data_IF_697501037331
#
_entry.id   IF_697501037331
#
_cell.length_a   1.000
_cell.length_b   1.000
_cell.length_c   1.000
_cell.angle_alpha   90.00
_cell.angle_beta   90.00
_cell.angle_gamma   90.00
#
_symmetry.space_group_name_H-M   'P 1'
#
loop_
_entity.id
_entity.type
_entity.pdbx_description
1 polymer ?
#
# COMPACT_ATOMS: atom_id res chain seq x y z
N UNK A 1 -0.05 9.32 -7.61
CA UNK A 1 -1.35 8.58 -7.22
C UNK A 1 -2.52 8.09 -7.38
N UNK A 2 -3.07 7.45 -6.84
CA UNK A 2 -3.95 6.13 -7.64
C UNK A 2 -4.51 5.24 -7.49
N UNK A 3 -4.87 4.34 -8.26
CA UNK A 3 -5.20 2.83 -8.08
C UNK A 3 -4.75 2.06 -9.49
N UNK A 4 -3.19 1.91 -9.54
CA UNK A 4 -2.64 1.02 -10.58
C UNK A 4 -3.69 0.31 -11.31
N UNK A 5 -4.24 -0.48 -10.95
CA UNK A 5 -4.88 -1.61 -11.04
C UNK A 5 -6.19 -1.38 -11.92
N UNK A 6 -6.81 -0.13 -11.76
CA UNK A 6 -7.39 0.27 -12.92
C UNK A 6 -6.64 0.87 -14.68
N UNK A 7 -5.36 1.08 -15.28
CA UNK A 7 -5.00 1.12 -15.70
C UNK A 7 -4.66 -0.47 -16.46
N UNK A 8 -5.33 -0.15 -17.91
CA UNK A 8 -5.24 -1.26 -18.76
C UNK A 8 -4.32 -2.05 -19.20
N UNK A 9 -3.52 -1.04 -19.36
CA UNK A 9 -1.92 -1.77 -20.02
C UNK A 9 -1.23 -2.25 -18.89
N UNK A 10 -1.44 -2.19 -17.82
CA UNK A 10 -0.34 -2.54 -16.58
C UNK A 10 0.41 -3.71 -16.55
N UNK A 11 -0.29 -4.71 -16.69
CA UNK A 11 0.78 -6.21 -16.81
C UNK A 11 1.50 -5.83 -18.39
N UNK A 12 1.15 -5.34 -19.11
CA UNK A 12 2.16 -4.84 -20.25
C UNK A 12 3.40 -4.41 -19.82
N UNK A 13 3.34 -2.81 -18.76
CA UNK A 13 4.37 -2.31 -18.37
C UNK A 13 5.07 -3.09 -17.50
N UNK A 14 4.48 -4.32 -16.75
CA UNK A 14 5.57 -4.44 -15.61
C UNK A 14 5.94 -5.87 -16.62
N UNK A 15 5.69 -6.41 -17.82
CA UNK A 15 6.29 -7.25 -18.77
C UNK A 15 7.79 -6.92 -19.41
N UNK A 16 7.08 -5.59 -19.71
CA UNK A 16 8.10 -4.24 -20.44
C UNK A 16 9.47 -4.08 -19.28
N UNK A 17 9.36 -3.68 -18.43
CA UNK A 17 10.12 -3.54 -17.31
C UNK A 17 11.23 -4.30 -16.67
N UNK A 18 10.27 -6.17 -16.45
CA UNK A 18 10.74 -6.88 -16.32
C UNK A 18 12.26 -7.62 -17.51
N UNK A 19 11.51 -7.24 -18.74
CA UNK A 19 12.45 -7.77 -19.92
C UNK A 19 13.26 -6.59 -19.97
N UNK A 20 13.00 -5.19 -19.83
CA UNK A 20 13.88 -4.13 -20.26
C UNK A 20 15.24 -4.45 -18.89
N UNK A 21 15.17 -5.07 -17.94
CA UNK A 21 16.56 -5.17 -16.50
C UNK A 21 16.27 -3.84 -16.04
N UNK A 22 15.54 -2.64 -15.99
CA UNK A 22 15.56 -1.89 -15.45
C UNK A 22 15.21 -1.53 -14.23
N UNK A 23 15.12 -2.66 -13.45
CA UNK A 23 15.09 -2.45 -12.26
C UNK A 23 15.03 -4.27 -11.56
N UNK A 24 15.57 -4.52 -10.41
CA UNK A 24 15.73 -5.58 -9.75
C UNK A 24 14.33 -6.52 -9.44
N UNK A 25 13.34 -5.58 -8.63
CA UNK A 25 12.34 -5.66 -8.23
C UNK A 25 11.32 -5.06 -9.12
N UNK A 26 10.21 -5.53 -9.26
CA UNK A 26 9.21 -4.72 -10.04
C UNK A 26 7.76 -4.61 -8.48
N UNK A 27 7.29 -3.96 -7.95
CA UNK A 27 6.24 -4.27 -7.21
C UNK A 27 5.08 -2.94 -7.38
N UNK A 28 4.00 -3.67 -7.28
CA UNK A 28 2.65 -2.85 -7.38
C UNK A 28 1.84 -2.71 -5.43
N UNK A 29 1.78 -1.59 -5.68
CA UNK A 29 0.89 -0.67 -4.62
C UNK A 29 -0.83 -0.56 -5.14
N UNK A 30 -1.17 -1.55 -4.68
CA UNK A 30 -3.26 -1.39 -5.06
C UNK A 30 -3.85 -1.38 -3.85
N UNK A 31 -5.35 -0.98 -3.91
CA UNK A 31 -6.22 -1.19 -2.84
C UNK A 31 -6.77 -2.81 -2.81
N UNK A 32 -6.73 -3.57 -3.98
CA UNK A 32 -7.15 -5.01 -3.99
C UNK A 32 -8.76 -4.38 -4.45
N UNK A 33 -8.96 -3.55 -5.06
CA UNK A 33 -10.69 -3.01 -5.30
C UNK A 33 -10.87 -3.61 -6.81
N UNK A 34 -10.15 -3.81 -7.76
CA UNK A 34 -9.88 -4.22 -9.22
C UNK A 34 -9.65 -5.45 -9.22
N UNK A 35 -9.15 -6.24 -8.41
CA UNK A 35 -8.63 -7.80 -8.40
C UNK A 35 -9.42 -8.60 -8.82
N UNK A 36 -9.45 -9.18 -9.90
CA UNK A 36 -10.34 -10.54 -10.48
C UNK A 36 -9.39 -11.79 -10.87
N UNK A 37 -9.72 -12.74 -11.29
CA UNK A 37 -9.08 -13.69 -11.70
C UNK A 37 -8.18 -13.70 -12.73
N UNK A 38 -8.88 -12.67 -14.16
CA UNK A 38 -8.19 -12.74 -14.74
C UNK A 38 -6.93 -11.39 -14.60
N UNK A 39 -7.29 -10.57 -14.60
CA UNK A 39 -6.50 -9.42 -13.53
C UNK A 39 -4.96 -10.13 -13.02
N UNK A 40 -5.36 -10.87 -11.98
CA UNK A 40 -4.44 -12.06 -10.94
C UNK A 40 -3.83 -12.70 -11.93
N UNK A 41 -3.95 -13.62 -12.71
CA UNK A 41 -3.14 -14.23 -13.98
C UNK A 41 -2.40 -13.50 -14.67
N UNK A 42 -3.15 -12.35 -15.41
CA UNK A 42 -1.88 -11.41 -15.91
C UNK A 42 -0.80 -10.66 -15.08
N UNK A 43 -1.18 -10.34 -13.85
CA UNK A 43 -0.24 -9.56 -13.31
C UNK A 43 0.69 -11.04 -12.74
N UNK A 44 0.30 -12.12 -12.31
CA UNK A 44 1.34 -13.32 -12.32
C UNK A 44 2.11 -13.19 -13.31
N UNK A 45 1.64 -13.55 -14.86
CA UNK A 45 2.34 -14.24 -15.76
C UNK A 45 3.05 -12.89 -16.83
N UNK A 46 3.16 -11.90 -15.99
CA UNK A 46 3.73 -10.35 -16.43
C UNK A 46 4.91 -10.90 -16.04
N UNK A 47 5.22 -10.82 -14.86
CA UNK A 47 6.79 -11.16 -14.02
C UNK A 47 6.69 -10.32 -12.78
N UNK A 48 5.33 -9.63 -12.38
CA UNK A 48 5.18 -8.85 -11.30
C UNK A 48 5.67 -10.14 -10.22
N UNK A 49 6.91 -9.33 -9.14
CA UNK A 49 7.43 -9.58 -8.08
C UNK A 49 6.84 -9.61 -6.71
N UNK A 50 6.25 -8.24 -6.59
CA UNK A 50 5.76 -7.84 -5.26
C UNK A 50 4.48 -7.20 -5.67
N UNK A 51 3.32 -7.61 -4.46
CA UNK A 51 2.33 -6.87 -4.88
C UNK A 51 1.95 -6.49 -3.18
N UNK A 52 1.51 -5.19 -2.92
CA UNK A 52 1.34 -4.30 -1.54
C UNK A 52 -0.01 -3.95 -1.83
N UNK A 53 -1.06 -5.05 -0.95
CA UNK A 53 -2.39 -4.66 -1.09
C UNK A 53 -2.81 -4.09 0.57
N UNK A 54 -3.03 -2.75 -0.06
CA UNK A 54 -3.11 -1.83 1.01
C UNK A 54 -4.69 -1.75 1.45
N UNK A 55 -5.43 -2.19 2.44
CA UNK A 55 -6.48 -2.41 2.88
C UNK A 55 -7.38 -1.51 3.04
N UNK A 56 -8.37 -0.53 3.01
CA UNK A 56 -9.31 0.37 3.59
C UNK A 56 -10.04 0.05 4.29
N UNK A 57 -10.40 -1.22 4.89
CA UNK A 57 -10.90 -1.45 6.09
C UNK A 57 -11.25 -2.75 5.30
N UNK A 58 -12.58 -3.66 6.62
CA UNK A 58 -12.67 -5.28 6.59
C UNK A 58 -14.06 -4.74 5.71
N UNK A 59 -14.55 -4.53 5.69
CA UNK A 59 -16.07 -4.17 5.54
C UNK A 59 -16.32 -3.37 4.28
N UNK A 60 -17.45 -3.87 3.37
CA UNK A 60 -18.03 -3.01 1.88
C UNK A 60 -17.99 -1.46 2.36
N UNK A 61 -18.71 -1.10 3.59
CA UNK A 61 -19.03 0.27 3.75
C UNK A 61 -17.88 1.30 3.72
N UNK A 62 -16.86 0.29 4.59
CA UNK A 62 -15.51 1.15 4.84
C UNK A 62 -14.51 1.14 3.36
N UNK A 63 -14.88 0.41 1.99
CA UNK A 63 -13.95 0.65 1.06
C UNK A 63 -14.81 1.71 0.61
N UNK A 64 -16.10 1.71 0.35
CA UNK A 64 -16.98 2.66 -0.07
C UNK A 64 -16.69 4.35 0.62
N UNK A 65 -16.87 3.86 1.77
CA UNK A 65 -16.23 5.45 2.58
C UNK A 65 -15.07 5.99 1.98
N UNK A 66 -13.72 5.20 1.98
CA UNK A 66 -12.49 5.34 2.49
C UNK A 66 -12.30 5.72 0.68
N UNK A 67 -11.95 4.60 -0.03
CA UNK A 67 -11.35 4.50 -1.25
C UNK A 67 -12.42 5.00 -2.20
N UNK A 68 -13.46 5.37 -1.77
CA UNK A 68 -14.54 5.72 -3.25
C UNK A 68 -14.95 4.35 -4.22
N UNK A 69 -15.07 2.97 -3.55
CA UNK A 69 -14.77 1.84 -4.19
C UNK A 69 -15.91 1.05 -3.80
N UNK A 70 -16.65 0.56 -4.67
CA UNK A 70 -17.91 -0.36 -4.00
C UNK A 70 -17.35 -1.72 -4.48
N UNK A 71 -17.08 -2.33 -3.39
CA UNK A 71 -16.48 -3.80 -3.55
C UNK A 71 -17.95 -5.03 -2.79
N UNK A 72 -17.30 -6.10 -3.20
CA UNK A 72 -18.70 -7.20 -2.24
C UNK A 72 -17.76 -7.76 -1.71
N UNK A 73 -17.39 -8.18 -0.15
CA UNK A 73 -16.51 -8.32 0.83
C UNK A 73 -16.44 -10.00 0.31
N UNK A 74 -16.85 -10.80 -0.06
CA UNK A 74 -16.99 -12.42 -0.32
C UNK A 74 -16.05 -12.23 -1.64
N UNK A 75 -16.24 -11.70 -2.68
CA UNK A 75 -15.70 -11.59 -3.92
C UNK A 75 -14.31 -11.14 -3.73
N UNK A 76 -13.91 -9.82 -2.93
CA UNK A 76 -13.33 -9.67 -2.78
C UNK A 76 -11.74 -10.53 -1.81
N UNK A 77 -12.50 -11.44 -1.28
CA UNK A 77 -11.54 -11.96 -0.48
C UNK A 77 -11.25 -12.98 -1.05
N UNK A 78 -11.95 -13.72 -2.05
CA UNK A 78 -11.68 -14.75 -3.12
C UNK A 78 -10.98 -14.44 -4.23
N UNK A 79 -10.88 -13.20 -4.39
CA UNK A 79 -10.14 -12.78 -5.42
C UNK A 79 -8.90 -12.53 -5.28
N UNK A 80 -8.20 -12.22 -3.56
CA UNK A 80 -7.21 -11.93 -3.52
C UNK A 80 -6.59 -13.99 -3.08
N UNK A 81 -7.40 -14.34 -2.40
CA UNK A 81 -7.31 -16.08 -2.37
C UNK A 81 -6.92 -16.81 -4.13
N UNK A 82 -7.48 -16.22 -5.08
CA UNK A 82 -6.96 -16.42 -6.23
C UNK A 82 -5.71 -16.31 -6.71
N UNK A 83 -5.83 -14.99 -6.06
CA UNK A 83 -4.10 -14.09 -6.91
C UNK A 83 -2.94 -15.14 -5.97
N UNK A 84 -3.34 -15.67 -4.72
CA UNK A 84 -2.53 -16.30 -3.56
C UNK A 84 -2.11 -17.61 -4.30
N UNK A 85 -3.20 -18.32 -4.89
CA UNK A 85 -3.32 -19.88 -5.12
C UNK A 85 -2.88 -20.14 -7.09
N UNK A 86 -2.91 -18.67 -7.55
CA UNK A 86 -2.05 -18.86 -9.09
C UNK A 86 -1.09 -18.36 -8.75
N UNK A 87 -0.67 -17.46 -7.98
CA UNK A 87 0.87 -17.18 -7.79
C UNK A 87 2.30 -18.51 -6.99
N UNK A 88 1.30 -19.15 -6.43
CA UNK A 88 1.97 -20.39 -6.14
C UNK A 88 2.01 -21.26 -7.38
N UNK A 89 1.78 -21.85 -8.48
CA UNK A 89 1.67 -22.65 -9.00
C UNK A 89 2.78 -21.82 -10.16
N UNK A 90 2.41 -20.76 -10.30
CA UNK A 90 3.22 -20.14 -11.66
C UNK A 90 4.32 -19.54 -11.01
N UNK A 91 4.36 -18.45 -10.13
CA UNK A 91 5.42 -17.64 -10.23
C UNK A 91 6.20 -17.07 -8.71
N UNK A 92 6.93 -16.41 -8.47
CA UNK A 92 7.70 -15.56 -7.15
C UNK A 92 6.82 -14.56 -6.77
N UNK A 93 5.74 -14.72 -6.81
CA UNK A 93 4.94 -13.52 -6.83
C UNK A 93 5.06 -13.18 -4.95
N UNK A 94 5.50 -12.11 -4.61
CA UNK A 94 5.39 -12.05 -2.73
C UNK A 94 4.36 -11.04 -2.78
N UNK A 95 3.23 -11.34 -1.86
CA UNK A 95 1.86 -10.90 -1.58
C UNK A 95 1.99 -10.35 -0.27
N UNK A 96 2.08 -9.13 -0.09
CA UNK A 96 2.12 -8.39 1.26
C UNK A 96 0.55 -7.27 1.66
N UNK A 97 -0.29 -8.02 2.64
CA UNK A 97 -1.39 -7.29 3.21
C UNK A 97 -1.24 -6.60 4.01
N UNK A 98 -1.40 -5.32 4.07
CA UNK A 98 -1.07 -4.09 5.20
C UNK A 98 -3.02 -3.69 5.60
N UNK A 99 -3.13 -3.37 6.86
CA UNK A 99 -4.16 -2.61 7.16
C UNK A 99 -3.84 -1.12 7.85
N UNK A 100 -3.86 -0.45 8.21
CA UNK A 100 -4.08 0.99 9.17
C UNK A 100 -4.91 0.91 10.48
N UNK A 101 -3.77 0.99 11.39
CA UNK A 101 -4.36 0.74 12.21
C UNK A 101 -4.00 2.40 13.29
N UNK A 102 -4.88 3.58 13.18
CA UNK A 102 -4.81 4.81 13.51
C UNK A 102 -5.30 5.21 15.39
N UNK A 103 -4.60 4.74 16.47
CA UNK A 103 -5.25 5.40 17.66
C UNK A 103 -4.95 6.50 17.62
N UNK A 104 -4.57 7.04 16.97
CA UNK A 104 -4.26 8.80 17.16
C UNK A 104 -6.33 9.46 16.62
N UNK A 105 -6.61 10.22 17.29
CA UNK A 105 -7.43 11.62 17.47
C UNK A 105 -7.11 12.35 16.31
N UNK A 106 -7.60 12.51 15.01
CA UNK A 106 -7.34 13.75 13.74
C UNK A 106 -8.70 14.64 14.13
N UNK A 107 -8.33 16.04 14.84
CA UNK A 107 -9.55 16.99 14.88
C UNK A 107 -10.60 16.13 15.83
N UNK A 108 -10.36 15.88 16.62
CA UNK A 108 -11.19 15.25 17.55
C UNK A 108 -12.18 13.83 17.16
N UNK A 109 -11.46 13.14 15.96
CA UNK A 109 -12.40 12.47 15.51
C UNK A 109 -11.30 10.85 15.47
N UNK A 110 -11.28 10.01 16.22
CA UNK A 110 -10.63 8.28 16.09
C UNK A 110 -11.17 8.52 14.21
N UNK A 111 -10.40 8.40 13.76
CA UNK A 111 -10.35 8.59 12.41
C UNK A 111 -10.24 6.79 11.31
N UNK A 112 -9.18 5.93 12.48
CA UNK A 112 -9.21 4.47 11.79
C UNK A 112 -8.55 3.57 13.16
N UNK A 113 -9.23 3.31 13.80
CA UNK A 113 -8.87 2.41 15.19
C UNK A 113 -9.49 0.92 14.70
N UNK A 114 -8.74 -0.08 14.78
CA UNK A 114 -9.15 -1.20 14.73
C UNK A 114 -9.23 -1.80 16.40
N UNK A 115 -10.24 -2.47 16.66
CA UNK A 115 -10.95 -3.42 17.68
C UNK A 115 -10.03 -4.65 17.93
N UNK A 116 -9.93 -4.80 18.84
CA UNK A 116 -9.47 -6.35 18.26
C UNK A 116 -9.91 -7.22 18.00
N UNK A 117 -11.28 -7.16 18.19
CA UNK A 117 -12.07 -8.17 17.26
C UNK A 117 -11.73 -8.43 15.68
N UNK A 118 -11.31 -6.84 15.25
CA UNK A 118 -10.85 -6.69 13.66
C UNK A 118 -9.61 -7.01 13.65
N UNK A 119 -8.53 -6.40 14.32
CA UNK A 119 -7.52 -7.24 14.28
C UNK A 119 -7.12 -8.46 14.16
N UNK A 120 -7.94 -9.17 15.08
CA UNK A 120 -7.57 -11.12 15.21
C UNK A 120 -8.96 -11.72 13.43
N UNK A 121 -9.75 -10.91 13.11
CA UNK A 121 -10.52 -10.84 11.90
C UNK A 121 -9.73 -11.01 10.73
N UNK A 122 -8.80 -9.52 10.86
CA UNK A 122 -7.58 -9.86 10.00
C UNK A 122 -6.83 -10.84 9.58
N UNK A 123 -6.16 -11.35 10.74
CA UNK A 123 -5.12 -11.91 10.47
C UNK A 123 -5.62 -13.42 10.17
N UNK A 124 -6.78 -13.13 11.01
CA UNK A 124 -8.03 -14.85 10.65
C UNK A 124 -8.08 -14.84 9.13
N UNK A 125 -8.34 -13.79 8.45
CA UNK A 125 -9.12 -14.01 7.29
C UNK A 125 -8.07 -13.82 5.88
N UNK A 126 -6.53 -13.31 6.25
CA UNK A 126 -5.33 -13.21 5.27
C UNK A 126 -4.36 -14.04 5.59
N UNK A 127 -4.16 -14.16 6.87
CA UNK A 127 -2.65 -14.81 7.32
C UNK A 127 -2.35 -16.03 6.33
N UNK A 128 -3.29 -16.79 5.76
CA UNK A 128 -3.03 -18.31 4.92
C UNK A 128 -2.92 -17.81 3.29
N UNK A 129 -3.30 -16.38 3.24
CA UNK A 129 -3.44 -15.95 1.59
C UNK A 129 -2.35 -14.89 1.36
N UNK A 130 -1.54 -14.81 2.31
CA UNK A 130 -0.74 -13.71 1.46
C UNK A 130 1.13 -14.59 2.43
N UNK A 131 1.91 -13.31 2.18
CA UNK A 131 3.39 -14.23 2.38
C UNK A 131 3.41 -13.23 3.46
N UNK A 132 3.14 -11.79 3.47
CA UNK A 132 3.39 -10.70 4.83
C UNK A 132 1.95 -10.52 5.05
N UNK A 133 1.51 -10.49 6.12
CA UNK A 133 0.25 -9.25 6.75
C UNK A 133 0.97 -8.49 7.74
N UNK A 134 0.56 -7.43 7.66
CA UNK A 134 1.18 -6.42 8.95
C UNK A 134 -0.24 -5.57 9.31
N UNK A 135 -0.44 -4.73 10.22
CA UNK A 135 -1.04 -3.76 11.33
C UNK A 135 -0.73 -2.73 11.17
N UNK A 136 -0.21 -1.52 10.46
CA UNK A 136 0.21 -0.36 10.34
C UNK A 136 -0.02 0.81 11.05
N UNK A 137 0.83 1.44 11.57
CA UNK A 137 0.35 2.38 12.14
C UNK A 137 0.82 3.73 10.89
N UNK A 138 -0.41 4.66 11.24
CA UNK A 138 -0.17 6.34 10.48
C UNK A 138 0.97 7.06 11.14
N UNK A 139 1.66 7.02 10.13
CA UNK A 139 2.53 8.17 10.76
C UNK A 139 2.39 9.54 9.98
N UNK A 140 2.41 10.74 10.82
CA UNK A 140 2.67 11.84 10.02
C UNK A 140 3.42 12.16 9.20
N UNK A 141 2.83 12.09 7.35
CA UNK A 141 3.75 12.48 6.47
C UNK A 141 3.68 13.66 6.42
N UNK A 142 3.11 14.83 6.23
CA UNK A 142 2.76 15.99 5.73
C UNK A 142 2.74 16.93 7.08
N UNK A 143 4.15 18.29 6.55
CA UNK A 143 4.19 19.08 7.46
C UNK A 143 3.20 20.32 7.96
N UNK A 144 1.97 20.01 7.55
CA UNK A 144 0.69 20.62 7.94
C UNK A 144 -0.37 19.46 8.63
N UNK A 145 -0.22 18.33 8.87
CA UNK A 145 -0.47 17.21 9.31
C UNK A 145 0.14 17.41 11.15
N UNK A 146 1.54 17.98 10.93
CA UNK A 146 2.45 18.11 12.08
C UNK A 146 2.18 19.01 12.49
N UNK A 147 1.54 20.28 12.28
CA UNK A 147 1.19 21.78 13.29
C UNK A 147 0.37 21.40 14.61
N UNK A 148 -0.83 20.88 14.27
CA UNK A 148 -1.36 20.41 15.77
C UNK A 148 -1.49 19.53 16.49
N UNK A 149 0.17 19.01 16.97
CA UNK A 149 0.11 18.05 17.59
C UNK A 149 1.59 18.08 18.41
N UNK A 150 2.11 18.66 18.62
CA UNK A 150 3.15 19.18 19.03
C UNK A 150 4.23 18.93 20.46
N UNK A 151 2.84 18.36 21.46
CA UNK A 151 3.38 17.87 22.94
C UNK A 151 2.91 16.58 22.69
N UNK A 152 2.47 15.40 22.11
CA UNK A 152 2.00 14.25 23.36
C UNK A 152 1.97 13.51 22.14
N UNK A 153 2.86 13.11 21.28
CA UNK A 153 3.27 11.86 20.28
C UNK A 153 4.40 11.44 20.76
N UNK A 154 4.76 10.00 21.85
CA UNK A 154 5.58 8.96 21.33
C UNK A 154 5.91 8.71 19.93
N UNK A 155 6.37 9.22 19.01
CA UNK A 155 7.07 8.75 17.59
C UNK A 155 7.41 7.52 18.05
N UNK A 156 6.54 6.09 17.88
CA UNK A 156 7.39 4.98 17.27
C UNK A 156 6.79 5.29 15.81
N UNK A 157 7.48 4.43 15.50
CA UNK A 157 7.88 4.10 13.67
C UNK A 157 6.81 3.43 13.22
N UNK A 158 6.33 3.23 12.20
CA UNK A 158 5.43 2.27 11.39
C UNK A 158 5.18 1.28 11.61
N UNK A 159 6.10 0.68 12.27
CA UNK A 159 6.01 -1.01 12.78
C UNK A 159 6.76 -0.91 14.03
N UNK A 160 6.32 -0.15 15.06
CA UNK A 160 6.50 -0.07 16.80
C UNK A 160 8.11 0.50 16.86
N UNK A 161 8.92 0.90 16.26
CA UNK A 161 10.25 1.16 16.12
C UNK A 161 10.55 1.65 16.76
N UNK A 162 11.87 1.66 18.15
CA UNK A 162 11.75 2.95 19.08
C UNK A 162 12.50 4.18 18.21
N UNK A 163 12.37 5.09 18.58
CA UNK A 163 12.45 6.93 18.25
C UNK A 163 13.87 6.49 17.73
N UNK A 164 14.21 6.76 16.59
CA UNK A 164 15.94 7.05 16.19
C UNK A 164 16.32 8.67 16.10
N UNK A 165 17.39 9.20 16.35
CA UNK A 165 17.51 10.31 16.56
C UNK A 165 17.85 10.79 15.03
N UNK A 166 16.54 12.10 14.91
CA UNK A 166 16.87 12.44 13.76
C UNK A 166 18.05 12.94 13.37
N UNK A 167 17.47 12.15 11.33
CA UNK A 167 19.06 12.27 10.58
C UNK A 167 18.82 14.38 10.15
N UNK A 168 19.97 14.84 10.06
CA UNK A 168 20.28 16.18 9.63
C UNK A 168 19.78 15.84 8.20
N UNK A 169 20.38 14.95 7.16
CA UNK A 169 20.05 15.06 5.69
C UNK A 169 19.02 13.98 5.80
N UNK A 170 18.42 13.68 4.56
CA UNK A 170 17.55 12.58 4.05
C UNK A 170 18.01 11.88 3.24
N UNK A 171 18.64 10.38 3.73
CA UNK A 171 19.13 9.73 2.58
C UNK A 171 17.95 9.36 1.19
N UNK A 172 16.78 9.74 1.51
CA UNK A 172 15.96 9.58 0.57
C UNK A 172 16.32 10.16 -0.85
N UNK A 173 16.72 11.46 -0.72
CA UNK A 173 17.29 12.21 -2.17
C UNK A 173 18.10 11.81 -2.41
N UNK A 174 18.78 10.78 -2.62
CA UNK A 174 20.07 9.92 -3.13
C UNK A 174 19.82 8.75 -3.34
N UNK A 175 18.53 8.25 -2.95
CA UNK A 175 18.25 6.99 -3.09
C UNK A 175 16.79 6.57 -3.95
N UNK A 176 15.87 7.66 -3.99
CA UNK A 176 14.54 7.39 -4.11
C UNK A 176 14.75 8.61 -5.88
N UNK A 177 13.57 8.17 -6.70
CA UNK A 177 13.30 9.43 -7.48
C UNK A 177 11.95 8.89 -7.61
N UNK A 178 10.94 10.00 -7.86
CA UNK A 178 9.80 9.56 -8.30
C UNK A 178 8.92 10.65 -9.60
N UNK A 179 8.19 9.28 -10.31
CA UNK A 179 8.33 9.79 -11.72
C UNK A 179 6.92 9.98 -11.43
N UNK A 180 6.41 11.07 -11.43
CA UNK A 180 4.66 11.53 -11.61
C UNK A 180 3.64 11.51 -12.65
N UNK A 181 2.70 11.46 -12.56
CA UNK A 181 1.30 10.52 -13.82
C UNK A 181 1.74 11.79 -14.80
N UNK A 182 2.34 12.73 -15.14
CA UNK A 182 2.54 13.67 -16.21
C UNK A 182 4.06 13.67 -16.67
N UNK A 183 4.80 12.95 -15.99
CA UNK A 183 6.11 12.68 -16.35
C UNK A 183 7.23 13.90 -15.32
N UNK A 184 7.04 14.29 -14.34
CA UNK A 184 7.37 15.48 -13.79
C UNK A 184 8.11 14.55 -12.99
N UNK A 185 9.54 14.41 -12.77
CA UNK A 185 9.97 14.18 -11.96
C UNK A 185 10.27 14.54 -10.83
N UNK A 186 10.00 14.36 -9.12
CA UNK A 186 10.63 14.85 -7.77
C UNK A 186 11.15 13.98 -7.53
N UNK A 187 12.51 14.18 -6.36
CA UNK A 187 14.03 13.32 -4.95
C UNK A 187 12.62 12.55 -4.13
N UNK A 188 11.61 12.80 -4.18
CA UNK A 188 10.63 12.25 -3.01
C UNK A 188 9.21 12.10 -3.44
N UNK A 189 8.19 11.12 -2.65
CA UNK A 189 7.08 11.00 -3.10
C UNK A 189 6.06 12.17 -2.16
N UNK A 190 7.01 12.63 -1.02
CA UNK A 190 6.37 13.74 0.06
C UNK A 190 6.54 14.80 -0.62
N UNK A 191 7.12 15.08 -1.36
CA UNK A 191 7.06 16.39 -2.47
C UNK A 191 5.90 16.85 -3.02
N UNK A 192 4.64 16.41 -2.26
CA UNK A 192 3.46 16.19 -2.97
C UNK A 192 2.81 18.10 -3.64
N UNK A 193 4.14 19.22 -3.04
CA UNK A 193 3.74 20.63 -3.39
C UNK A 193 4.35 20.63 -4.96
N UNK A 194 5.02 19.83 -5.14
CA UNK A 194 6.04 19.41 -6.69
C UNK A 194 7.20 20.80 -6.29
N UNK A 195 7.89 21.23 -5.22
CA UNK A 195 8.73 22.64 -5.18
C UNK A 195 9.83 22.12 -5.44
N UNK A 196 10.58 20.63 -5.50
CA UNK A 196 11.62 20.47 -6.27
C UNK A 196 11.36 19.61 -7.19
N UNK A 197 11.67 19.93 -8.65
CA UNK A 197 11.35 19.30 -9.65
C UNK A 197 13.00 19.17 -10.36
N UNK A 198 13.06 18.15 -10.54
CA UNK A 198 14.59 17.71 -11.63
C UNK A 198 14.37 17.51 -13.16
#
# INVERSE_FOLDING_TARGET
>A
HGEPTMHKDLPFLIDYARKSGVADIIEVFTNGSKLNPELNKQLVDSGLQRINISLEGLSEDRYLKVAKAKINWDNFVANITDLYEYSRKKGDLVIYIKIVNNASELNGKTVFSLTDNEKNLFYKTFGNIADEVYIEKIVPQWAETQKDKQNDLEFTGMYDQKTVNYKKICPFVFMYLHINHDGIVSPCTLDWPREVSI
#
